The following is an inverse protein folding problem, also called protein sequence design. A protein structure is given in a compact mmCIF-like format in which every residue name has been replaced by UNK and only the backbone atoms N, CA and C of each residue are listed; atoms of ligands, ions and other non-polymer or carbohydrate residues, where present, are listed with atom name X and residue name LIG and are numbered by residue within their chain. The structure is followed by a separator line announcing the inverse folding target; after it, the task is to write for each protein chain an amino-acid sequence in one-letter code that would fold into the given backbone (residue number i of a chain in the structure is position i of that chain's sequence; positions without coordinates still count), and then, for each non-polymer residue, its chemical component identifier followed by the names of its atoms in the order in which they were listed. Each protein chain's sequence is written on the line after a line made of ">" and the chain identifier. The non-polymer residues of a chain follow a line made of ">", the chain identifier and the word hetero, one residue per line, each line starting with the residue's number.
data_IF_822477261057
#
_entry.id   IF_822477261057
#
_cell.length_a   1.000
_cell.length_b   1.000
_cell.length_c   1.000
_cell.angle_alpha   90.00
_cell.angle_beta   90.00
_cell.angle_gamma   90.00
#
_symmetry.space_group_name_H-M   'P 1'
#
loop_
_entity.id
_entity.type
_entity.pdbx_description
1 polymer ?
#
# COMPACT_ATOMS: atom_id res chain seq x y z
N UNK A 1 15.73 -0.69 21.87
CA UNK A 1 15.04 0.17 21.04
C UNK A 1 13.98 1.23 22.35
N UNK A 2 13.38 2.52 22.48
CA UNK A 2 12.95 2.91 23.03
C UNK A 2 11.48 3.66 22.44
N UNK A 3 10.37 3.97 22.99
CA UNK A 3 9.36 4.45 22.54
C UNK A 3 9.85 6.43 21.85
N UNK A 4 9.67 6.54 20.83
CA UNK A 4 9.84 7.50 20.13
C UNK A 4 11.33 7.45 19.52
N UNK A 5 11.77 6.12 18.92
CA UNK A 5 12.98 6.51 18.55
C UNK A 5 12.99 5.93 17.34
N UNK A 6 13.99 6.50 16.09
CA UNK A 6 13.38 6.24 14.90
C UNK A 6 13.87 5.01 14.07
N UNK A 7 13.41 4.52 13.20
CA UNK A 7 13.65 3.22 13.08
C UNK A 7 13.35 2.51 11.22
N UNK A 8 14.18 2.14 10.80
CA UNK A 8 13.94 1.99 9.33
C UNK A 8 13.41 0.48 9.36
N UNK A 9 12.48 0.01 8.49
CA UNK A 9 12.08 -0.93 8.12
C UNK A 9 12.44 -1.84 6.72
N UNK A 10 13.27 -2.76 7.19
CA UNK A 10 12.97 -3.43 5.82
C UNK A 10 12.70 -4.51 5.71
N UNK A 11 12.78 -4.75 4.19
CA UNK A 11 11.81 -6.37 3.75
C UNK A 11 13.17 -7.20 2.75
N UNK A 12 12.71 -8.42 2.51
CA UNK A 12 13.31 -9.12 1.53
C UNK A 12 14.69 -9.56 2.04
N UNK A 13 15.04 -10.20 0.91
CA UNK A 13 16.96 -10.97 1.21
C UNK A 13 16.97 -10.47 -0.77
N UNK A 14 17.66 -9.91 -1.16
CA UNK A 14 18.76 -8.72 0.10
C UNK A 14 17.75 -7.65 0.58
N UNK A 15 18.33 -6.94 1.32
CA UNK A 15 16.97 -5.98 2.31
C UNK A 15 16.99 -4.78 1.34
N UNK A 16 15.39 -4.49 1.27
CA UNK A 16 14.92 -3.21 1.06
C UNK A 16 14.09 -2.54 1.85
N UNK A 17 14.27 -1.08 1.85
CA UNK A 17 13.87 -0.13 3.02
C UNK A 17 12.23 0.06 2.13
N UNK A 18 11.05 -0.51 2.96
CA UNK A 18 10.08 -0.21 2.83
C UNK A 18 9.71 0.64 3.59
N UNK A 19 10.36 1.47 4.93
CA UNK A 19 9.04 2.24 5.39
C UNK A 19 10.39 2.86 6.36
N UNK A 20 10.17 4.20 6.76
CA UNK A 20 10.67 5.06 7.92
C UNK A 20 9.33 5.30 9.11
N UNK A 21 10.03 4.92 10.20
CA UNK A 21 9.15 5.33 11.26
C UNK A 21 9.79 6.14 12.48
N UNK A 22 8.95 5.35 14.08
CA UNK A 22 8.99 5.64 15.19
C UNK A 22 8.32 4.28 15.73
N UNK A 23 9.29 4.17 16.63
CA UNK A 23 8.97 3.07 17.95
C UNK A 23 7.23 4.03 18.38
N UNK A 24 6.58 3.52 18.61
CA UNK A 24 5.25 3.71 19.38
C UNK A 24 5.10 2.84 20.56
N UNK A 25 5.95 1.69 20.97
CA UNK A 25 5.36 0.83 21.64
C UNK A 25 6.53 -0.61 21.62
N UNK A 26 7.06 -1.21 22.95
CA UNK A 26 7.28 -1.95 23.06
C UNK A 26 6.68 -2.93 24.03
N UNK A 27 6.65 -4.57 24.21
CA UNK A 27 5.98 -5.08 24.95
C UNK A 27 6.36 -6.47 24.64
N UNK A 28 5.25 -7.16 24.36
CA UNK A 28 5.12 -8.76 23.55
C UNK A 28 5.50 -8.56 22.15
N UNK A 29 5.69 -7.46 21.67
CA UNK A 29 6.10 -7.14 20.09
C UNK A 29 6.36 -5.62 20.33
N UNK A 30 7.34 -5.28 19.03
CA UNK A 30 7.52 -3.78 18.32
C UNK A 30 6.20 -3.48 17.74
N UNK A 31 5.67 -2.02 17.86
CA UNK A 31 4.64 -1.81 17.42
C UNK A 31 5.37 -0.01 17.11
N UNK A 32 5.05 -0.51 15.48
CA UNK A 32 6.16 0.97 14.60
C UNK A 32 4.93 1.97 14.16
N UNK A 33 4.88 3.08 13.99
CA UNK A 33 4.49 4.26 13.43
C UNK A 33 4.82 4.80 12.07
N UNK A 34 4.23 4.53 11.03
CA UNK A 34 4.94 4.77 9.85
C UNK A 34 5.20 6.28 9.29
N UNK A 35 6.40 7.12 9.22
CA UNK A 35 5.88 8.27 8.80
C UNK A 35 6.22 8.46 7.36
N UNK A 36 7.02 7.85 6.94
CA UNK A 36 7.42 7.38 5.12
C UNK A 36 7.18 6.27 4.56
N UNK A 37 6.46 6.15 3.31
CA UNK A 37 6.34 4.35 3.22
C UNK A 37 7.23 4.60 1.65
N UNK A 38 7.91 3.08 1.12
CA UNK A 38 7.88 3.03 -0.28
C UNK A 38 7.55 1.52 -0.28
N UNK A 39 6.08 0.98 -0.15
CA UNK A 39 5.77 -0.09 -0.38
C UNK A 39 5.97 -0.37 -1.78
N UNK A 40 5.50 0.15 -3.00
CA UNK A 40 5.09 -0.17 -4.02
C UNK A 40 6.46 -0.11 -4.56
N UNK A 41 7.52 0.62 -4.26
CA UNK A 41 8.80 1.11 -4.99
C UNK A 41 10.07 0.76 -3.87
N UNK A 42 10.01 -0.03 -3.13
CA UNK A 42 11.08 -0.09 -2.12
C UNK A 42 12.90 -0.12 -2.05
N UNK A 43 13.33 1.05 -1.70
CA UNK A 43 14.86 1.65 -2.30
C UNK A 43 15.67 0.30 -1.27
N UNK A 44 16.57 0.11 -2.20
CA UNK A 44 17.70 -0.87 -1.96
C UNK A 44 18.73 -0.22 -0.43
N UNK A 45 18.60 -1.54 0.33
CA UNK A 45 19.53 -1.18 1.44
C UNK A 45 20.60 -2.08 2.12
N UNK A 46 21.32 -3.05 0.63
CA UNK A 46 22.16 -3.73 0.83
C UNK A 46 23.47 -3.41 2.01
N UNK A 47 24.07 -2.30 2.57
CA UNK A 47 24.72 -1.89 3.06
C UNK A 47 23.91 -1.97 4.23
N UNK A 48 23.13 -2.50 5.10
CA UNK A 48 22.57 -2.58 6.44
C UNK A 48 22.65 -4.41 6.42
N UNK A 49 23.50 -4.10 7.74
CA UNK A 49 23.58 -5.43 8.26
C UNK A 49 22.71 -6.10 9.55
N UNK A 50 22.00 -6.92 8.93
CA UNK A 50 20.86 -7.38 9.81
C UNK A 50 21.11 -8.57 10.38
N UNK A 51 21.20 -8.73 11.97
CA UNK A 51 21.29 -9.82 12.51
C UNK A 51 20.29 -10.54 13.10
N UNK A 52 19.05 -10.09 12.72
CA UNK A 52 17.92 -10.33 13.65
C UNK A 52 16.55 -9.48 13.42
N UNK A 53 15.20 -9.73 14.09
CA UNK A 53 14.08 -9.18 13.75
C UNK A 53 14.42 -7.42 14.02
N UNK A 54 15.27 -7.17 14.95
CA UNK A 54 15.41 -5.60 15.28
C UNK A 54 17.08 -6.07 15.46
N UNK A 55 17.78 -4.79 14.44
CA UNK A 55 19.16 -4.68 14.75
C UNK A 55 19.63 -3.04 14.74
N UNK A 56 20.73 -3.05 16.02
CA UNK A 56 21.10 -1.65 15.85
C UNK A 56 21.79 -0.89 14.54
N UNK A 57 21.39 0.32 13.91
CA UNK A 57 21.53 0.54 12.71
C UNK A 57 22.35 2.03 13.27
N UNK A 58 23.53 2.12 12.70
CA UNK A 58 24.28 3.35 12.20
C UNK A 58 23.60 4.52 11.83
N UNK A 59 23.81 5.85 12.83
CA UNK A 59 22.93 7.15 12.45
C UNK A 59 23.24 7.64 10.92
N UNK A 60 24.34 7.36 10.56
CA UNK A 60 25.00 7.93 9.61
C UNK A 60 24.40 6.69 8.25
N UNK A 61 24.01 6.01 8.55
CA UNK A 61 23.41 5.26 7.53
C UNK A 61 22.08 5.18 7.46
N UNK A 62 21.48 5.32 8.95
CA UNK A 62 19.62 5.49 8.72
C UNK A 62 19.76 7.31 8.01
N UNK A 63 20.70 8.31 7.90
CA UNK A 63 21.08 8.95 7.23
C UNK A 63 20.38 9.40 6.25
N UNK A 64 21.38 7.88 5.46
CA UNK A 64 21.70 7.82 3.71
C UNK A 64 20.32 6.97 3.36
N UNK A 65 19.88 6.45 3.79
CA UNK A 65 18.12 5.90 4.02
C UNK A 65 17.19 6.55 3.39
N UNK A 66 17.24 7.86 4.97
CA UNK A 66 16.24 8.67 4.63
C UNK A 66 16.52 9.54 3.52
N UNK A 67 17.74 10.06 3.07
CA UNK A 67 18.30 10.87 1.59
C UNK A 67 17.74 10.20 0.35
N UNK A 68 17.90 8.80 0.42
CA UNK A 68 17.27 7.91 -0.63
C UNK A 68 15.81 7.87 -0.67
N UNK A 69 15.49 7.27 0.32
CA UNK A 69 14.08 7.54 0.33
C UNK A 69 13.13 8.51 -0.05
N UNK A 70 13.96 9.98 0.03
CA UNK A 70 13.49 11.13 -0.40
C UNK A 70 12.02 11.79 0.73
N UNK A 71 11.68 12.98 0.23
CA UNK A 71 10.47 13.67 0.88
C UNK A 71 9.23 12.77 0.54
N UNK A 72 8.20 12.76 1.62
CA UNK A 72 7.00 11.91 1.00
C UNK A 72 6.56 12.34 -0.16
N UNK A 73 5.57 11.93 -0.85
CA UNK A 73 5.01 12.18 -2.31
C UNK A 73 3.81 13.00 -1.78
N UNK A 74 3.69 14.34 -2.46
CA UNK A 74 2.56 15.13 -2.02
C UNK A 74 1.19 14.06 -2.30
N UNK A 75 0.25 14.23 -1.70
CA UNK A 75 -0.90 13.46 -1.50
C UNK A 75 -1.80 13.91 -2.54
N UNK A 76 -2.86 13.22 -3.20
CA UNK A 76 -3.79 13.35 -4.36
C UNK A 76 -4.95 13.05 -3.73
N UNK A 77 -6.15 13.72 -4.12
CA UNK A 77 -7.58 12.91 -3.86
C UNK A 77 -7.84 12.03 -4.89
N UNK A 78 -7.72 10.93 -4.82
CA UNK A 78 -8.45 9.94 -5.38
C UNK A 78 -9.64 9.38 -5.47
N UNK A 79 -10.42 9.42 -6.73
CA UNK A 79 -11.59 8.71 -6.58
C UNK A 79 -11.69 6.96 -6.90
N UNK A 80 -12.42 6.36 -5.78
CA UNK A 80 -12.35 4.64 -6.18
C UNK A 80 -13.64 4.62 -6.21
N UNK A 81 -14.21 3.68 -7.11
CA UNK A 81 -15.24 3.22 -7.33
C UNK A 81 -15.51 1.59 -7.69
N UNK A 82 -16.00 0.86 -7.81
CA UNK A 82 -16.88 -0.09 -7.86
C UNK A 82 -18.58 -0.35 -8.50
N UNK A 83 -17.32 -0.51 -9.96
CA UNK A 83 -18.82 -0.65 -10.59
C UNK A 83 -19.37 -2.18 -11.28
N UNK A 84 -20.26 -2.75 -10.73
CA UNK A 84 -20.93 -3.61 -10.74
C UNK A 84 -22.20 -3.55 -11.51
N UNK A 85 -22.63 -4.46 -12.92
CA UNK A 85 -23.60 -4.58 -13.43
C UNK A 85 -24.69 -5.54 -12.60
N UNK A 86 -25.81 -4.76 -12.18
CA UNK A 86 -26.54 -5.30 -11.41
C UNK A 86 -28.33 -6.02 -12.17
N UNK A 87 -28.57 -6.88 -12.70
CA UNK A 87 -29.60 -6.98 -13.03
C UNK A 87 -30.76 -6.96 -11.67
N UNK A 88 -31.87 -6.30 -12.17
CA UNK A 88 -32.87 -6.72 -10.78
C UNK A 88 -34.45 -5.95 -11.11
N UNK A 89 -35.34 -6.14 -10.46
CA UNK A 89 -36.74 -5.98 -10.73
C UNK A 89 -36.91 -3.86 -10.53
N UNK A 90 -35.96 -3.88 -9.27
CA UNK A 90 -35.92 -2.73 -8.70
C UNK A 90 -34.87 -1.94 -8.22
N UNK A 91 -34.60 -1.08 -8.34
CA UNK A 91 -33.47 -0.18 -7.28
C UNK A 91 -32.99 -0.76 -6.04
N UNK A 92 -33.88 -0.68 -5.44
CA UNK A 92 -33.44 -1.21 -3.78
C UNK A 92 -32.95 -2.79 -3.73
N UNK A 93 -33.39 -3.47 -4.41
CA UNK A 93 -32.94 -4.90 -5.10
C UNK A 93 -31.75 -5.16 -5.45
N UNK A 94 -31.35 -4.24 -6.70
CA UNK A 94 -30.12 -3.70 -7.46
C UNK A 94 -29.19 -3.78 -6.09
N UNK A 95 -29.02 -2.75 -5.29
CA UNK A 95 -28.79 -2.45 -3.99
C UNK A 95 -28.19 -3.40 -3.23
N UNK A 96 -29.16 -4.17 -2.75
CA UNK A 96 -28.75 -5.45 -1.56
C UNK A 96 -28.15 -6.67 -2.60
N UNK A 97 -28.44 -6.73 -3.97
CA UNK A 97 -27.75 -7.99 -4.31
C UNK A 97 -25.70 -7.24 -4.71
N UNK A 98 -26.06 -6.16 -5.22
CA UNK A 98 -24.54 -5.18 -5.49
C UNK A 98 -23.71 -5.44 -3.59
N UNK A 99 -24.35 -5.36 -2.17
CA UNK A 99 -23.58 -5.40 -1.35
C UNK A 99 -23.87 -7.23 -1.16
N UNK A 100 -24.23 -7.96 -1.34
CA UNK A 100 -24.53 -9.25 -1.67
C UNK A 100 -22.58 -10.17 -2.55
N UNK A 101 -22.58 -9.36 -3.56
CA UNK A 101 -21.45 -10.05 -4.62
C UNK A 101 -20.30 -9.21 -3.91
N UNK A 102 -20.30 -8.00 -3.98
CA UNK A 102 -18.99 -7.34 -2.83
C UNK A 102 -18.72 -8.20 -1.58
N UNK A 103 -19.49 -8.51 -0.86
CA UNK A 103 -19.59 -9.51 0.31
C UNK A 103 -18.92 -10.74 -0.22
N UNK A 104 -18.72 -11.69 -0.94
CA UNK A 104 -19.06 -13.21 -1.56
C UNK A 104 -17.81 -13.17 -2.10
N UNK A 105 -17.46 -11.77 -3.04
CA UNK A 105 -16.25 -11.99 -4.31
C UNK A 105 -15.48 -11.41 -3.66
N UNK A 106 -16.12 -10.30 -2.71
CA UNK A 106 -14.52 -9.67 -2.19
C UNK A 106 -13.43 -8.71 -2.97
N UNK A 107 -12.52 -8.77 -2.14
CA UNK A 107 -11.19 -7.16 -2.89
C UNK A 107 -10.14 -8.30 -3.82
N UNK A 108 -10.37 -9.45 -3.46
CA UNK A 108 -9.18 -9.88 -4.65
C UNK A 108 -10.14 -10.23 -5.77
N UNK A 109 -11.29 -10.33 -6.08
CA UNK A 109 -11.68 -10.84 -7.54
C UNK A 109 -12.57 -9.62 -7.98
N UNK A 110 -12.93 -8.37 -6.99
CA UNK A 110 -13.73 -6.85 -7.56
C UNK A 110 -12.56 -6.11 -7.93
N UNK A 111 -12.64 -5.63 -9.21
CA UNK A 111 -11.85 -4.47 -9.71
C UNK A 111 -12.65 -3.44 -9.24
N UNK A 112 -11.43 -2.68 -8.78
CA UNK A 112 -12.00 -0.92 -8.19
C UNK A 112 -11.14 0.02 -9.59
N UNK A 113 -12.06 0.80 -9.79
CA UNK A 113 -11.59 1.55 -10.50
C UNK A 113 -10.66 3.15 -9.85
N UNK A 114 -10.06 3.64 -10.17
CA UNK A 114 -9.15 4.62 -9.48
C UNK A 114 -8.99 5.81 -10.70
N UNK A 115 -9.58 6.89 -10.79
CA UNK A 115 -8.81 8.45 -11.19
C UNK A 115 -8.73 8.95 -10.08
N UNK A 116 -7.68 9.74 -10.55
CA UNK A 116 -7.71 11.79 -10.11
C UNK A 116 -8.77 12.26 -9.87
N UNK A 117 -9.13 12.89 -8.51
CA UNK A 117 -9.93 13.86 -8.22
C UNK A 117 -9.79 15.21 -9.03
N UNK A 118 -11.00 15.50 -10.22
CA UNK A 118 -10.75 16.41 -11.26
C UNK A 118 -10.17 16.11 -12.78
N UNK A 119 -9.90 14.60 -12.42
CA UNK A 119 -9.69 14.45 -14.29
C UNK A 119 -10.05 12.45 -14.28
N UNK A 120 -11.58 12.71 -13.81
CA UNK A 120 -12.17 11.72 -13.99
C UNK A 120 -11.88 10.42 -15.40
N UNK A 121 -11.96 10.83 -16.13
CA UNK A 121 -11.35 10.15 -17.34
C UNK A 121 -10.26 9.50 -17.48
N UNK A 122 -9.09 9.64 -16.58
CA UNK A 122 -8.18 9.14 -16.46
C UNK A 122 -8.07 7.90 -15.56
N UNK A 123 -9.60 6.80 -15.56
CA UNK A 123 -9.50 6.12 -15.07
C UNK A 123 -9.02 4.64 -15.29
N UNK A 124 -8.36 4.18 -13.89
CA UNK A 124 -7.93 2.66 -14.61
C UNK A 124 -8.51 1.12 -13.34
N UNK A 125 -7.93 0.61 -14.15
CA UNK A 125 -8.65 -0.31 -12.94
C UNK A 125 -7.57 -1.10 -12.44
N UNK A 126 -7.75 -1.37 -10.83
CA UNK A 126 -7.15 -2.39 -9.57
C UNK A 126 -7.55 -3.62 -9.31
N UNK A 127 -6.78 -4.42 -9.02
CA UNK A 127 -7.31 -5.61 -7.85
C UNK A 127 -6.00 -6.13 -7.29
N UNK A 128 -6.43 -5.56 -5.92
CA UNK A 128 -5.64 -5.53 -4.64
C UNK A 128 -4.52 -4.35 -5.06
N UNK A 129 -4.89 -3.37 -5.28
CA UNK A 129 -3.66 -2.33 -5.70
C UNK A 129 -2.49 -2.62 -6.91
N UNK A 130 -2.78 -4.10 -7.60
CA UNK A 130 -2.17 -3.72 -8.96
C UNK A 130 -3.01 -3.78 -9.99
N UNK A 131 -2.42 -3.18 -11.14
CA UNK A 131 -3.48 -2.29 -12.45
C UNK A 131 -3.85 -3.51 -12.71
N UNK A 132 -4.85 -3.83 -13.21
CA UNK A 132 -5.64 -5.29 -13.47
C UNK A 132 -6.35 -4.72 -15.18
N UNK A 133 -5.31 -4.99 -16.41
CA UNK A 133 -6.53 -4.66 -17.86
C UNK A 133 -7.83 -5.57 -17.56
N UNK A 134 -8.60 -5.13 -18.22
CA UNK A 134 -10.14 -5.31 -18.12
C UNK A 134 -10.60 -5.28 -19.47
N UNK A 135 -9.39 -5.39 -20.84
CA UNK A 135 -9.72 -5.96 -21.89
C UNK A 135 -9.54 -7.40 -22.20
N UNK A 136 -10.36 -7.87 -22.68
CA UNK A 136 -10.62 -9.31 -22.97
C UNK A 136 -10.21 -9.48 -24.19
N UNK A 137 -9.64 -8.61 -24.72
CA UNK A 137 -8.96 -9.00 -26.50
C UNK A 137 -6.92 -8.94 -25.87
N UNK A 138 -6.45 -8.81 -25.00
CA UNK A 138 -5.41 -8.43 -24.91
C UNK A 138 -4.79 -9.61 -23.52
N UNK A 139 -5.75 -10.31 -23.43
CA UNK A 139 -5.86 -11.53 -22.33
C UNK A 139 -5.03 -12.73 -23.15
N UNK A 140 -4.12 -13.15 -24.46
CA UNK A 140 -3.40 -13.67 -25.15
C UNK A 140 -2.20 -13.82 -24.80
#
# INVERSE_FOLDING_TARGET
>A
PHPGDPVAVLADSPPRLVALGRVNRIGDGLVVTYIRRAFDEPVPAEQVGVSGPVSPLDPVVYGQLVDRLGPPAPRRTWLVSLDLPIEADTRAEAVRLFWSYVRELGPGELPTFVSPSGDELAMQAFVLGAEANQDPEEDD
#
